data_IF_682445405448
#
_entry.id   IF_682445405448
#
_cell.length_a   1.000
_cell.length_b   1.000
_cell.length_c   1.000
_cell.angle_alpha   90.00
_cell.angle_beta   90.00
_cell.angle_gamma   90.00
#
_symmetry.space_group_name_H-M   'P 1'
#
loop_
_entity.id
_entity.type
_entity.pdbx_description
1 polymer ?
#
# COMPACT_ATOMS: atom_id res chain seq x y z
N UNK A 1 -15.50 -30.92 36.27
CA UNK A 1 -15.91 -31.57 35.09
C UNK A 1 -14.82 -30.72 33.71
N UNK A 2 -14.57 -31.80 33.04
CA UNK A 2 -13.80 -31.73 32.31
C UNK A 2 -14.57 -31.80 30.65
N UNK A 3 -13.93 -31.19 29.89
CA UNK A 3 -14.97 -31.01 28.46
C UNK A 3 -14.10 -31.87 27.16
N UNK A 4 -15.07 -33.08 26.93
CA UNK A 4 -14.46 -34.00 25.75
C UNK A 4 -14.27 -33.40 24.53
N UNK A 5 -13.48 -33.47 23.78
CA UNK A 5 -13.13 -33.21 22.29
C UNK A 5 -13.46 -33.91 21.62
N UNK A 6 -14.87 -33.66 20.53
CA UNK A 6 -15.69 -34.14 19.59
C UNK A 6 -15.53 -34.57 18.28
N UNK A 7 -14.08 -34.58 18.01
CA UNK A 7 -13.23 -35.00 16.67
C UNK A 7 -12.08 -35.77 16.87
N UNK A 8 -12.34 -37.36 17.24
CA UNK A 8 -11.03 -37.89 17.29
C UNK A 8 -10.74 -38.60 16.15
N UNK A 9 -11.53 -38.77 15.13
CA UNK A 9 -11.37 -39.65 13.74
C UNK A 9 -11.55 -38.59 12.50
N UNK A 10 -11.44 -37.61 12.77
CA UNK A 10 -11.74 -36.59 11.08
C UNK A 10 -10.15 -35.94 10.76
N UNK A 11 -9.70 -36.26 9.97
CA UNK A 11 -8.94 -34.85 9.41
C UNK A 11 -8.41 -33.86 9.28
N UNK A 12 -7.34 -33.63 10.40
CA UNK A 12 -7.18 -32.21 11.43
C UNK A 12 -8.33 -31.05 10.85
N UNK A 13 -9.16 -30.49 11.42
CA UNK A 13 -10.35 -30.22 11.50
C UNK A 13 -9.47 -28.11 11.00
N UNK A 14 -9.38 -28.12 9.85
CA UNK A 14 -8.54 -26.49 8.93
C UNK A 14 -9.51 -25.36 10.08
N UNK A 15 -9.06 -24.60 11.11
CA UNK A 15 -9.69 -24.03 11.75
C UNK A 15 -9.82 -22.66 10.56
N UNK A 16 -11.13 -22.57 10.14
CA UNK A 16 -10.92 -21.28 8.81
C UNK A 16 -10.40 -20.19 9.81
N UNK A 17 -9.19 -20.05 9.22
CA UNK A 17 -9.03 -18.61 9.21
C UNK A 17 -9.21 -17.81 8.66
N UNK A 18 -10.38 -16.44 9.34
CA UNK A 18 -11.05 -15.55 8.65
C UNK A 18 -9.70 -14.36 8.50
N UNK A 19 -9.63 -14.82 7.50
CA UNK A 19 -8.65 -13.26 6.83
C UNK A 19 -7.10 -13.89 5.47
N UNK A 20 -7.07 -15.44 5.71
CA UNK A 20 -6.20 -16.12 4.53
C UNK A 20 -6.45 -15.71 3.21
N UNK A 21 -7.10 -15.24 2.61
CA UNK A 21 -7.18 -14.15 1.63
C UNK A 21 -7.79 -13.39 1.41
N UNK A 22 -7.89 -12.24 2.58
CA UNK A 22 -8.44 -10.75 2.16
C UNK A 22 -7.82 -9.50 1.28
N UNK A 23 -6.41 -10.10 1.34
CA UNK A 23 -5.78 -9.54 0.13
C UNK A 23 -5.70 -9.49 -0.96
N UNK A 24 -6.05 -11.01 -1.46
CA UNK A 24 -5.68 -11.17 -2.64
C UNK A 24 -6.55 -10.45 -4.06
N UNK A 25 -7.69 -10.47 -3.41
CA UNK A 25 -8.89 -9.76 -4.52
C UNK A 25 -8.08 -8.08 -4.89
N UNK A 26 -7.23 -7.30 -3.90
CA UNK A 26 -7.04 -6.25 -3.95
C UNK A 26 -5.68 -6.26 -4.84
N UNK A 27 -4.86 -7.66 -4.52
CA UNK A 27 -3.74 -7.55 -5.77
C UNK A 27 -4.59 -7.87 -7.29
N UNK A 28 -4.87 -8.23 -7.36
CA UNK A 28 -5.46 -8.81 -8.81
C UNK A 28 -6.54 -7.77 -9.39
N UNK A 29 -6.82 -6.74 -8.31
CA UNK A 29 -7.87 -5.56 -9.00
C UNK A 29 -6.85 -4.09 -9.25
N UNK A 30 -5.54 -4.04 -9.54
CA UNK A 30 -4.68 -3.31 -9.30
C UNK A 30 -5.11 -3.22 -11.07
N UNK A 31 -4.95 -2.12 -11.83
CA UNK A 31 -5.03 -1.59 -12.81
C UNK A 31 -3.59 -1.90 -13.33
N UNK A 32 -3.46 -1.98 -14.53
CA UNK A 32 -1.98 -2.18 -14.85
C UNK A 32 -1.19 -0.76 -15.18
N UNK A 33 -0.96 -0.09 -14.30
CA UNK A 33 -0.31 1.35 -14.49
C UNK A 33 0.78 1.18 -15.28
N UNK A 34 0.89 1.85 -16.64
CA UNK A 34 1.77 2.06 -17.59
C UNK A 34 3.02 1.90 -17.24
N UNK A 35 3.93 1.64 -17.85
CA UNK A 35 5.48 1.81 -17.99
C UNK A 35 5.88 2.81 -16.76
N UNK A 36 5.93 2.68 -15.45
CA UNK A 36 6.48 3.77 -14.36
C UNK A 36 7.49 3.00 -13.78
N UNK A 37 8.78 3.74 -14.18
CA UNK A 37 10.33 3.93 -13.34
C UNK A 37 9.64 3.86 -11.43
N UNK A 38 10.37 2.91 -10.60
CA UNK A 38 10.22 3.71 -9.39
C UNK A 38 11.77 4.53 -9.13
N UNK A 39 11.91 5.50 -8.92
CA UNK A 39 13.01 6.28 -8.08
C UNK A 39 12.67 6.49 -6.41
N UNK A 40 14.10 6.11 -6.18
CA UNK A 40 14.16 5.74 -4.87
C UNK A 40 14.70 7.33 -4.39
N UNK A 41 14.29 7.89 -3.44
CA UNK A 41 14.61 8.95 -2.90
C UNK A 41 14.68 9.25 -1.92
N UNK A 42 15.85 9.63 -0.96
CA UNK A 42 16.33 10.10 0.34
C UNK A 42 15.68 11.10 0.20
N UNK A 43 14.82 11.71 1.19
CA UNK A 43 14.18 12.45 2.19
C UNK A 43 14.49 12.85 3.16
N UNK A 44 14.88 13.59 4.04
CA UNK A 44 14.92 14.33 5.53
C UNK A 44 13.60 14.46 6.05
N UNK A 45 13.46 13.60 7.28
CA UNK A 45 12.33 13.16 7.59
C UNK A 45 11.22 14.68 7.65
N UNK A 46 11.99 15.55 8.44
CA UNK A 46 11.12 16.80 8.69
C UNK A 46 10.42 17.55 7.57
N UNK A 47 11.35 17.18 6.08
CA UNK A 47 10.38 17.54 4.99
C UNK A 47 9.57 16.29 4.56
N UNK A 48 9.60 15.40 5.02
CA UNK A 48 8.92 14.23 4.76
C UNK A 48 7.79 14.71 5.17
N UNK A 49 7.53 14.85 6.37
CA UNK A 49 6.38 14.78 7.82
C UNK A 49 5.96 16.53 7.20
N UNK A 50 6.47 17.30 6.12
CA UNK A 50 5.89 18.69 5.70
C UNK A 50 5.38 18.35 4.53
N UNK A 51 5.38 17.97 3.76
CA UNK A 51 4.83 17.25 2.33
C UNK A 51 3.53 16.48 2.72
N UNK A 52 3.68 15.16 3.70
CA UNK A 52 2.30 14.62 3.99
C UNK A 52 1.67 15.40 4.91
N UNK A 53 2.06 16.34 5.64
CA UNK A 53 0.98 17.26 6.15
C UNK A 53 0.82 18.33 4.88
N UNK A 54 0.98 18.97 3.82
CA UNK A 54 0.27 20.12 3.08
C UNK A 54 -0.63 18.78 2.47
N UNK A 55 0.09 17.68 1.25
CA UNK A 55 -0.77 16.71 0.57
C UNK A 55 -1.99 16.18 1.67
N UNK A 56 -1.45 16.19 2.50
CA UNK A 56 -3.16 16.00 3.26
C UNK A 56 -3.70 16.78 3.65
N UNK A 57 -3.62 18.51 3.38
CA UNK A 57 -4.83 19.43 3.40
C UNK A 57 -5.17 19.76 2.41
N UNK A 58 -4.61 19.41 0.97
CA UNK A 58 -4.49 19.45 -0.25
C UNK A 58 -5.57 18.52 -0.80
N UNK A 59 -5.61 17.22 -0.23
CA UNK A 59 -6.28 15.99 -0.87
C UNK A 59 -5.22 15.19 -1.87
N UNK A 60 -4.03 16.25 -2.67
CA UNK A 60 -3.42 15.53 -3.33
C UNK A 60 -2.43 14.18 -2.71
N UNK A 61 -2.25 12.95 -4.05
CA UNK A 61 -1.41 12.21 -3.88
C UNK A 61 -0.24 13.00 -3.71
N UNK A 62 1.32 12.07 -2.53
CA UNK A 62 2.72 12.56 -2.70
C UNK A 62 3.21 12.63 -4.07
N UNK A 63 2.86 11.89 -4.97
CA UNK A 63 3.57 10.93 -6.10
C UNK A 63 3.00 12.25 -6.82
N UNK A 64 1.50 12.46 -7.12
CA UNK A 64 1.04 13.87 -8.25
C UNK A 64 2.09 14.74 -7.50
N UNK A 65 2.27 15.42 -6.51
CA UNK A 65 3.38 16.64 -5.70
C UNK A 65 4.06 16.29 -6.66
N UNK A 66 4.87 14.79 -6.47
CA UNK A 66 6.26 15.03 -7.12
C UNK A 66 6.43 15.10 -8.48
N UNK A 67 5.88 14.44 -9.23
CA UNK A 67 5.40 14.91 -10.76
C UNK A 67 5.33 15.83 -11.18
N UNK A 68 4.23 16.78 -10.31
CA UNK A 68 4.63 18.25 -10.85
C UNK A 68 5.68 19.26 -11.10
N UNK A 69 6.55 18.76 -9.40
CA UNK A 69 7.59 19.63 -9.38
C UNK A 69 8.67 19.14 -10.35
N UNK A 70 8.63 17.46 -10.60
CA UNK A 70 9.38 17.30 -11.47
C UNK A 70 9.08 18.12 -13.19
N UNK A 71 7.71 17.69 -13.47
CA UNK A 71 7.85 18.65 -14.72
C UNK A 71 7.54 20.19 -15.03
N UNK A 72 7.59 20.70 -13.74
CA UNK A 72 8.01 22.51 -13.61
C UNK A 72 9.63 22.83 -13.75
N UNK A 73 10.09 21.32 -13.56
CA UNK A 73 11.75 21.70 -13.28
C UNK A 73 11.82 21.28 -14.54
N UNK A 74 11.64 20.33 -15.11
CA UNK A 74 11.59 20.09 -16.86
C UNK A 74 11.50 21.49 -17.88
N UNK A 75 10.23 21.82 -17.57
CA UNK A 75 9.76 22.78 -18.14
C UNK A 75 11.17 24.07 -18.38
N UNK A 76 11.56 24.34 -17.56
CA UNK A 76 12.66 25.60 -17.21
C UNK A 76 13.65 25.25 -17.53
N UNK A 77 14.60 23.27 -17.57
CA UNK A 77 15.92 23.46 -17.95
C UNK A 77 15.83 22.20 -18.95
N UNK A 78 14.83 21.92 -19.97
CA UNK A 78 14.43 22.02 -21.28
C UNK A 78 14.70 22.54 -22.39
#
# INVERSE_FOLDING_TARGET
>A
MSLVKQNRNQAAPKVMTFGENRDLGKVISAPPSGIQKRVNFNMPEDKHQRLKAACARKGTSISDVMNDLVDAWLKGNE
#
